data_IF_331175761321
#
_entry.id   IF_331175761321
#
_cell.length_a   1.000
_cell.length_b   1.000
_cell.length_c   1.000
_cell.angle_alpha   90.00
_cell.angle_beta   90.00
_cell.angle_gamma   90.00
#
_symmetry.space_group_name_H-M   'P 1'
#
loop_
_entity.id
_entity.type
_entity.pdbx_description
1 polymer ?
#
# COMPACT_ATOMS: atom_id res chain seq x y z
N UNK A 1 10.86 17.73 24.46
CA UNK A 1 11.15 17.48 23.25
C UNK A 1 10.91 18.92 22.10
N UNK A 2 11.95 19.64 21.72
CA UNK A 2 12.34 20.80 20.93
C UNK A 2 11.26 20.77 19.52
N UNK A 3 10.48 21.12 19.23
CA UNK A 3 9.85 21.25 18.01
C UNK A 3 10.70 21.45 16.73
N UNK A 4 10.40 20.67 16.09
CA UNK A 4 11.91 20.28 15.03
C UNK A 4 11.49 21.21 14.16
N UNK A 5 12.41 22.41 14.00
CA UNK A 5 12.25 23.56 12.62
C UNK A 5 12.41 23.25 11.52
N UNK A 6 11.25 22.26 10.61
CA UNK A 6 10.89 22.35 9.50
C UNK A 6 11.12 23.23 8.43
N UNK A 7 10.53 24.65 9.12
CA UNK A 7 11.04 25.68 7.95
C UNK A 7 11.97 25.97 7.90
N UNK A 8 13.12 25.87 8.75
CA UNK A 8 14.47 26.14 8.39
C UNK A 8 15.06 25.57 8.06
N UNK A 9 14.63 23.78 7.71
CA UNK A 9 15.26 23.13 7.12
C UNK A 9 14.89 23.29 5.64
N UNK A 10 13.51 23.35 5.21
CA UNK A 10 13.25 23.68 4.35
C UNK A 10 14.17 24.49 3.35
N UNK A 11 14.07 25.94 3.97
CA UNK A 11 14.96 27.00 3.45
C UNK A 11 16.17 26.57 3.36
N UNK A 12 17.34 25.86 3.82
CA UNK A 12 18.69 25.41 3.81
C UNK A 12 18.99 24.41 2.66
N UNK A 13 17.42 23.66 2.52
CA UNK A 13 17.56 22.68 0.97
C UNK A 13 17.51 23.35 -0.27
N UNK A 14 16.55 24.67 -0.01
CA UNK A 14 16.18 25.12 -1.05
C UNK A 14 17.39 25.91 -1.47
N UNK A 15 18.25 26.45 -0.57
CA UNK A 15 19.56 27.50 -0.57
C UNK A 15 20.63 26.45 -1.50
N UNK A 16 21.22 25.34 -0.92
CA UNK A 16 21.56 24.72 -1.28
C UNK A 16 21.51 23.81 -2.87
N UNK A 17 20.07 23.43 -2.89
CA UNK A 17 20.22 23.05 -4.55
C UNK A 17 20.35 24.03 -5.28
N UNK A 18 20.27 25.22 -5.09
CA UNK A 18 20.62 26.25 -6.22
C UNK A 18 19.34 27.45 -5.90
N UNK A 19 18.81 27.26 -4.92
CA UNK A 19 17.35 28.63 -4.91
C UNK A 19 16.54 27.59 -5.94
N UNK A 20 15.41 28.08 -5.31
CA UNK A 20 13.86 27.92 -5.79
C UNK A 20 13.74 28.16 -7.60
N UNK A 21 14.63 28.99 -7.86
CA UNK A 21 14.85 29.02 -9.40
C UNK A 21 15.33 27.78 -10.19
N UNK A 22 16.76 27.57 -9.18
CA UNK A 22 17.35 26.82 -10.32
C UNK A 22 16.57 24.80 -10.11
N UNK A 23 15.16 24.77 -9.64
CA UNK A 23 14.45 23.81 -9.28
C UNK A 23 13.15 23.94 -10.62
N UNK A 24 12.91 22.80 -11.48
CA UNK A 24 12.15 22.75 -12.39
C UNK A 24 11.30 21.67 -12.07
N UNK A 25 11.27 20.82 -10.94
CA UNK A 25 10.19 19.93 -10.17
C UNK A 25 10.64 19.54 -8.48
N UNK A 26 9.88 19.68 -7.88
CA UNK A 26 9.76 19.16 -6.73
C UNK A 26 8.86 18.16 -6.34
N UNK A 27 9.08 17.09 -5.52
CA UNK A 27 8.24 15.82 -5.65
C UNK A 27 8.78 15.28 -4.18
N UNK A 28 7.89 14.28 -3.75
CA UNK A 28 8.55 13.67 -2.21
C UNK A 28 8.21 12.25 -2.62
N UNK A 29 8.68 10.82 -2.44
CA UNK A 29 8.09 9.29 -1.88
C UNK A 29 8.32 9.91 -0.18
N UNK A 30 8.13 8.33 -0.08
CA UNK A 30 7.67 7.87 1.50
C UNK A 30 9.13 8.82 2.75
N UNK A 31 10.35 8.90 1.83
CA UNK A 31 11.02 9.18 2.88
C UNK A 31 12.45 10.22 2.13
N UNK A 32 11.67 10.27 1.11
CA UNK A 32 12.57 11.43 0.22
C UNK A 32 12.04 12.56 -0.21
N UNK A 33 12.99 14.04 -0.41
CA UNK A 33 12.70 14.95 -1.42
C UNK A 33 13.50 14.46 -2.80
N UNK A 34 12.80 14.91 -3.52
CA UNK A 34 12.99 14.99 -5.56
C UNK A 34 12.98 15.80 -5.64
N UNK A 35 14.10 16.55 -6.23
CA UNK A 35 14.52 17.58 -7.19
C UNK A 35 14.96 16.79 -8.70
N UNK A 36 14.11 17.94 -9.50
CA UNK A 36 14.90 18.34 -11.00
C UNK A 36 15.64 19.43 -10.88
N UNK A 37 16.62 19.69 -10.82
CA UNK A 37 17.25 21.17 -10.97
C UNK A 37 17.50 21.30 -12.38
N UNK A 38 17.77 22.57 -12.87
CA UNK A 38 18.12 22.75 -14.26
C UNK A 38 19.55 23.13 -14.04
N UNK A 39 20.00 23.30 -13.26
CA UNK A 39 22.07 23.42 -13.12
C UNK A 39 22.27 22.72 -12.20
N UNK A 40 22.77 21.40 -12.35
CA UNK A 40 24.00 20.91 -11.35
C UNK A 40 24.89 21.47 -10.74
N UNK A 41 25.36 22.68 -11.15
CA UNK A 41 26.73 23.14 -11.19
C UNK A 41 26.33 23.93 -9.87
N UNK A 42 24.99 24.67 -9.92
CA UNK A 42 24.50 25.43 -8.30
C UNK A 42 24.27 24.54 -7.36
N UNK A 43 23.88 23.27 -7.32
CA UNK A 43 23.80 22.42 -6.13
C UNK A 43 25.48 22.56 -5.46
N UNK A 44 25.40 22.69 -4.16
CA UNK A 44 25.79 22.43 -2.66
C UNK A 44 26.07 20.99 -2.55
N UNK A 45 26.84 20.04 -3.20
CA UNK A 45 26.08 18.24 -2.89
C UNK A 45 27.06 18.19 -1.70
N UNK A 46 28.11 18.88 -1.03
CA UNK A 46 28.90 17.77 0.08
C UNK A 46 28.48 18.99 0.87
N UNK A 47 27.74 20.05 1.47
CA UNK A 47 26.66 20.74 2.22
C UNK A 47 25.46 19.90 2.64
N UNK A 48 24.55 19.52 1.03
CA UNK A 48 23.42 19.20 1.36
C UNK A 48 23.42 17.78 2.11
N UNK A 49 25.10 17.11 2.06
CA UNK A 49 25.30 15.40 2.46
C UNK A 49 25.09 15.56 3.82
N UNK A 50 25.94 17.01 4.38
CA UNK A 50 26.77 16.64 6.25
C UNK A 50 25.48 17.27 6.48
N UNK A 51 24.50 17.99 5.65
CA UNK A 51 23.17 18.90 6.49
C UNK A 51 22.10 18.08 7.72
N UNK A 52 22.69 18.79 9.10
CA UNK A 52 21.99 18.14 10.25
C UNK A 52 20.05 17.85 9.62
N UNK A 53 20.17 16.63 10.57
CA UNK A 53 18.53 16.71 10.42
C UNK A 53 18.34 16.01 8.41
N UNK A 54 18.99 15.52 7.80
CA UNK A 54 18.81 14.60 6.55
C UNK A 54 19.27 13.83 7.12
N UNK A 55 19.58 12.54 6.05
CA UNK A 55 20.09 11.17 6.48
C UNK A 55 21.16 11.56 4.80
N UNK A 56 21.32 12.86 3.99
CA UNK A 56 22.51 12.38 3.24
C UNK A 56 21.39 12.72 2.10
N UNK A 57 22.37 12.35 0.40
CA UNK A 57 21.81 12.80 -0.81
C UNK A 57 22.35 11.96 -1.71
N UNK A 58 21.32 11.50 -2.58
CA UNK A 58 21.97 10.63 -3.85
C UNK A 58 21.56 11.76 -5.58
N UNK A 59 22.10 11.19 -5.60
CA UNK A 59 21.82 11.18 -7.42
C UNK A 59 20.96 9.75 -8.21
N UNK A 60 20.03 10.48 -8.94
CA UNK A 60 19.44 8.96 -9.81
C UNK A 60 19.35 9.61 -10.80
N UNK A 61 20.30 9.55 -11.79
CA UNK A 61 20.19 10.32 -13.40
C UNK A 61 20.39 11.72 -13.08
N UNK A 62 19.53 12.39 -13.27
CA UNK A 62 19.20 13.96 -13.58
C UNK A 62 19.00 14.18 -12.09
N UNK A 63 18.27 13.46 -11.14
CA UNK A 63 16.91 13.69 -10.07
C UNK A 63 18.20 13.54 -8.73
N UNK A 64 17.92 14.91 -7.99
CA UNK A 64 18.53 14.76 -6.59
C UNK A 64 17.85 14.51 -5.87
N UNK A 65 17.76 13.48 -4.99
CA UNK A 65 17.32 13.16 -3.82
C UNK A 65 17.80 13.30 -2.32
N UNK A 66 17.48 13.74 -1.77
CA UNK A 66 17.61 14.41 -0.48
C UNK A 66 16.79 13.51 0.59
N UNK A 67 17.62 12.71 1.45
CA UNK A 67 17.02 11.15 1.94
C UNK A 67 16.10 12.51 3.90
N UNK A 68 15.27 12.10 3.79
CA UNK A 68 14.80 12.84 5.18
C UNK A 68 14.53 11.86 5.93
N UNK A 69 13.53 10.91 5.62
CA UNK A 69 12.99 9.74 6.77
C UNK A 69 11.57 10.15 7.08
N UNK A 70 10.94 9.93 7.78
CA UNK A 70 9.52 9.66 7.99
C UNK A 70 9.03 11.31 8.43
N UNK A 71 9.18 12.25 8.15
CA UNK A 71 9.23 13.92 8.65
C UNK A 71 9.08 14.14 6.95
N UNK A 72 10.03 13.34 5.70
CA UNK A 72 9.42 13.74 4.37
C UNK A 72 8.31 14.74 4.11
N UNK A 73 7.01 14.70 4.42
CA UNK A 73 5.90 15.02 4.15
C UNK A 73 6.06 16.59 4.77
N UNK A 74 6.35 16.87 6.11
CA UNK A 74 6.15 18.31 7.07
C UNK A 74 7.38 19.34 5.85
N UNK A 75 8.63 18.54 5.88
CA UNK A 75 9.64 19.41 5.46
C UNK A 75 9.18 19.79 3.59
N UNK A 76 8.50 18.86 2.66
CA UNK A 76 8.09 18.93 1.70
C UNK A 76 6.87 19.98 1.75
N UNK A 77 5.91 20.12 2.44
CA UNK A 77 5.06 20.88 2.30
C UNK A 77 5.72 22.55 2.63
N UNK A 78 6.73 22.28 3.92
CA UNK A 78 7.31 23.46 3.40
C UNK A 78 8.30 24.42 2.23
N UNK A 79 9.15 23.46 1.98
CA UNK A 79 9.48 23.55 0.75
C UNK A 79 8.47 23.80 -0.60
N UNK A 80 7.49 23.44 -0.62
CA UNK A 80 6.71 23.98 -1.85
C UNK A 80 6.00 25.57 -1.21
N UNK A 81 5.87 25.80 0.04
CA UNK A 81 4.98 27.27 0.56
C UNK A 81 6.85 27.97 -0.54
N UNK A 82 7.76 27.99 0.28
CA UNK A 82 8.71 28.62 0.27
C UNK A 82 9.04 28.71 -0.82
N UNK A 83 9.34 27.67 -1.86
CA UNK A 83 9.86 27.38 -3.16
C UNK A 83 8.65 27.84 -4.00
N UNK A 84 7.71 28.49 -3.67
CA UNK A 84 5.98 28.49 -4.62
C UNK A 84 5.84 27.37 -5.51
N UNK A 85 5.85 26.37 -5.16
CA UNK A 85 6.06 24.93 -6.08
C UNK A 85 4.86 24.54 -6.20
N UNK A 86 3.84 23.92 -6.92
CA UNK A 86 2.18 23.20 -6.32
C UNK A 86 2.53 22.09 -6.08
N UNK A 87 2.10 21.61 -4.97
CA UNK A 87 1.93 20.22 -4.05
C UNK A 87 1.61 19.56 -5.19
N UNK A 88 2.29 18.28 -5.32
CA UNK A 88 1.46 17.39 -5.75
C UNK A 88 1.37 16.08 -4.97
N UNK A 89 0.63 15.07 -5.21
CA UNK A 89 0.58 13.88 -4.99
C UNK A 89 2.20 13.40 -5.17
N UNK A 90 2.07 12.40 -3.31
CA UNK A 90 2.84 11.65 -3.29
C UNK A 90 3.55 10.60 -4.56
N UNK A 91 4.64 10.85 -5.25
CA UNK A 91 4.90 10.04 -5.91
C UNK A 91 5.95 8.64 -6.46
N UNK A 92 5.53 7.60 -6.90
CA UNK A 92 5.80 6.04 -7.06
C UNK A 92 7.15 6.16 -7.11
N UNK A 93 8.44 5.56 -6.88
CA UNK A 93 9.41 5.29 -7.14
C UNK A 93 10.28 4.68 -8.27
N UNK A 94 9.17 4.20 -9.64
CA UNK A 94 9.04 3.60 -10.49
C UNK A 94 8.81 4.37 -11.70
N UNK A 95 9.22 5.90 -11.58
CA UNK A 95 9.28 6.55 -13.13
C UNK A 95 10.58 6.96 -13.57
N UNK A 96 11.27 6.23 -13.18
CA UNK A 96 12.89 6.48 -13.70
C UNK A 96 13.25 5.32 -14.51
N UNK A 97 12.57 4.40 -14.63
CA UNK A 97 12.96 3.31 -15.64
C UNK A 97 12.82 3.30 -17.00
N UNK A 98 13.93 3.36 -17.82
CA UNK A 98 13.55 3.24 -19.23
C UNK A 98 12.63 2.25 -19.31
N UNK A 99 11.84 2.15 -20.50
CA UNK A 99 10.54 1.47 -20.63
C UNK A 99 11.53 0.42 -21.08
N UNK A 100 11.10 -0.72 -20.69
CA UNK A 100 11.54 -2.01 -20.71
C UNK A 100 10.51 -2.79 -21.73
N UNK A 101 11.10 -3.62 -23.25
CA UNK A 101 10.82 -4.26 -23.97
C UNK A 101 9.36 -5.05 -23.15
N UNK A 102 8.24 -5.04 -23.48
CA UNK A 102 6.66 -5.42 -22.99
C UNK A 102 7.08 -6.63 -22.99
N UNK A 103 8.19 -7.46 -22.19
CA UNK A 103 8.25 -9.33 -21.72
C UNK A 103 6.90 -9.87 -21.08
N UNK A 104 6.81 -10.81 -21.12
CA UNK A 104 5.53 -11.64 -19.61
C UNK A 104 5.81 -11.25 -18.30
N UNK A 105 7.16 -11.51 -18.22
CA UNK A 105 8.06 -11.21 -17.13
C UNK A 105 7.87 -9.57 -16.81
N UNK A 106 8.11 -8.58 -17.39
CA UNK A 106 7.82 -7.09 -17.24
C UNK A 106 6.55 -6.71 -16.72
N UNK A 107 5.31 -7.76 -17.66
CA UNK A 107 4.03 -7.39 -17.21
C UNK A 107 3.41 -8.10 -15.83
N UNK A 108 4.16 -9.45 -15.76
CA UNK A 108 3.92 -9.50 -14.58
C UNK A 108 4.48 -8.96 -12.90
N UNK A 109 5.46 -8.44 -13.23
CA UNK A 109 6.04 -7.50 -12.23
C UNK A 109 5.61 -5.96 -12.13
N UNK A 110 4.76 -5.76 -13.24
CA UNK A 110 4.17 -4.22 -13.10
C UNK A 110 3.12 -4.59 -12.64
N UNK A 111 2.06 -6.16 -12.47
CA UNK A 111 1.04 -6.32 -12.21
C UNK A 111 1.05 -6.02 -10.28
N UNK A 112 2.47 -6.98 -10.41
CA UNK A 112 2.63 -7.26 -8.67
C UNK A 112 3.37 -5.99 -8.41
N UNK A 113 3.61 -4.88 -8.42
CA UNK A 113 4.21 -4.03 -8.08
C UNK A 113 3.06 -2.92 -8.10
N UNK A 114 1.59 -2.43 -8.91
CA UNK A 114 0.50 -2.11 -8.88
C UNK A 114 -0.02 -2.51 -7.87
N UNK A 115 -0.39 -4.15 -7.01
CA UNK A 115 -1.45 -4.35 -5.96
C UNK A 115 -0.39 -4.27 -5.00
N UNK A 116 1.05 -4.10 -4.77
CA UNK A 116 1.44 -3.48 -3.95
C UNK A 116 1.70 -2.47 -3.69
N UNK A 117 1.78 -1.30 -4.32
CA UNK A 117 0.93 -0.01 -4.23
C UNK A 117 -0.18 0.12 -3.60
N UNK A 118 -1.51 -0.43 -4.28
CA UNK A 118 -2.49 -0.06 -3.65
C UNK A 118 -2.55 -0.81 -2.36
N UNK A 119 -1.85 -1.76 -1.79
CA UNK A 119 -2.11 -2.31 -0.40
C UNK A 119 -1.11 -1.45 0.37
N UNK A 120 0.11 -1.21 0.45
CA UNK A 120 0.83 -0.08 1.27
C UNK A 120 0.13 0.74 1.84
N UNK A 121 -0.63 1.55 1.43
CA UNK A 121 -1.26 2.88 2.39
C UNK A 121 -2.55 2.37 3.20
N UNK A 122 -2.74 0.64 3.16
CA UNK A 122 -3.71 0.39 3.93
C UNK A 122 -3.15 -0.59 4.99
N UNK A 123 -1.80 -0.97 5.02
CA UNK A 123 -1.09 -1.48 6.04
C UNK A 123 -1.03 -1.28 7.60
N UNK A 124 -1.19 0.36 7.46
CA UNK A 124 -1.35 1.05 8.92
C UNK A 124 -2.79 0.45 9.42
N UNK A 125 -3.89 0.43 8.93
CA UNK A 125 -5.09 -0.09 9.01
C UNK A 125 -4.39 -1.82 9.48
N UNK A 126 -4.32 -2.71 8.51
CA UNK A 126 -4.16 -3.65 8.57
C UNK A 126 -2.98 -4.42 10.40
N UNK A 127 -2.18 -3.35 10.54
CA UNK A 127 -1.36 -3.38 11.55
C UNK A 127 -2.47 -3.07 13.21
N UNK A 128 -3.06 -2.11 12.70
CA UNK A 128 -4.18 -1.81 13.81
C UNK A 128 -4.61 -2.75 14.45
N UNK A 129 -5.61 -3.28 13.28
CA UNK A 129 -6.58 -4.99 13.38
C UNK A 129 -5.68 -5.78 14.22
N UNK A 130 -4.24 -5.74 13.60
CA UNK A 130 -3.26 -7.13 14.52
C UNK A 130 -3.07 -6.86 16.08
N UNK A 131 -2.79 -5.06 16.61
CA UNK A 131 -2.89 -4.70 17.64
C UNK A 131 -4.42 -4.79 19.03
N UNK A 132 -5.01 -5.19 18.10
CA UNK A 132 -6.94 -5.07 18.87
C UNK A 132 -6.74 -6.86 18.85
N UNK A 133 -6.34 -7.27 17.90
CA UNK A 133 -6.01 -9.18 18.33
C UNK A 133 -5.39 -9.56 19.19
N UNK A 134 -3.98 -8.41 19.12
CA UNK A 134 -3.12 -8.89 20.30
C UNK A 134 -3.46 -8.75 21.66
N UNK A 135 -3.93 -7.48 21.96
CA UNK A 135 -4.80 -7.14 22.99
C UNK A 135 -6.02 -8.11 23.46
N UNK A 136 -7.14 -8.10 23.01
CA UNK A 136 -8.51 -9.41 22.82
C UNK A 136 -7.20 -10.37 23.53
N UNK A 137 -6.53 -10.45 22.72
CA UNK A 137 -5.75 -11.93 23.29
C UNK A 137 -5.05 -13.03 24.25
N UNK A 138 -4.10 -11.24 24.50
CA UNK A 138 -3.69 -11.30 25.85
C UNK A 138 -4.68 -11.30 27.28
N UNK A 139 -5.45 -10.16 27.01
CA UNK A 139 -6.80 -10.07 28.22
C UNK A 139 -7.67 -10.76 28.43
N UNK A 140 -7.92 -11.75 27.10
CA UNK A 140 -9.39 -12.21 27.23
C UNK A 140 -9.02 -13.76 27.33
N UNK A 141 -10.04 -14.71 27.09
CA UNK A 141 -9.71 -16.56 27.54
C UNK A 141 -8.63 -16.89 27.00
N UNK A 142 -8.19 -16.79 26.02
CA UNK A 142 -6.92 -17.53 25.82
C UNK A 142 -5.81 -16.95 26.41
N UNK A 143 -5.56 -15.64 26.71
CA UNK A 143 -4.33 -15.54 27.80
C UNK A 143 -4.34 -15.32 28.74
N UNK A 144 -4.26 -14.22 29.95
CA UNK A 144 -4.92 -14.44 31.13
C UNK A 144 -5.88 -13.99 31.76
N UNK A 145 -6.82 -14.43 31.04
CA UNK A 145 -8.53 -14.29 31.16
C UNK A 145 -8.78 -13.31 32.23
N UNK A 146 -8.08 -12.15 32.06
CA UNK A 146 -8.26 -11.26 32.75
C UNK A 146 -9.80 -10.62 32.72
N UNK A 147 -10.30 -10.83 31.60
CA UNK A 147 -11.62 -10.15 30.74
C UNK A 147 -12.60 -11.50 30.32
N UNK A 148 -13.73 -11.55 30.64
CA UNK A 148 -14.82 -12.13 29.55
C UNK A 148 -14.90 -12.27 28.10
N UNK A 149 -15.02 -13.29 27.78
CA UNK A 149 -15.71 -13.51 26.00
C UNK A 149 -17.13 -12.77 26.08
N UNK A 150 -17.82 -12.81 27.05
CA UNK A 150 -18.66 -11.97 27.00
C UNK A 150 -19.07 -10.37 27.57
N UNK A 151 -17.30 -9.96 27.84
CA UNK A 151 -17.79 -8.64 28.20
C UNK A 151 -17.51 -7.69 27.01
N UNK A 152 -18.38 -6.86 27.57
CA UNK A 152 -18.41 -5.33 26.75
C UNK A 152 -17.25 -4.86 26.08
N UNK A 153 -16.30 -5.13 26.82
CA UNK A 153 -15.02 -4.24 26.67
C UNK A 153 -13.76 -5.53 25.32
N UNK A 154 -13.81 -6.65 25.53
CA UNK A 154 -13.72 -7.76 24.54
C UNK A 154 -14.63 -8.02 23.26
N UNK A 155 -16.10 -7.76 23.09
CA UNK A 155 -16.59 -7.93 22.23
C UNK A 155 -16.54 -6.48 21.15
N UNK A 156 -15.96 -5.12 21.92
CA UNK A 156 -15.58 -4.05 21.45
C UNK A 156 -14.22 -4.30 20.72
N UNK A 157 -13.04 -5.01 20.96
CA UNK A 157 -11.64 -5.48 20.80
C UNK A 157 -12.40 -6.37 19.08
N UNK A 158 -12.78 -7.07 19.59
CA UNK A 158 -13.02 -8.24 18.51
C UNK A 158 -13.83 -7.63 17.21
N UNK A 159 -14.91 -6.71 17.43
CA UNK A 159 -15.50 -5.91 15.98
C UNK A 159 -14.34 -5.59 15.85
N UNK A 160 -13.87 -4.05 16.78
CA UNK A 160 -12.83 -3.27 16.02
C UNK A 160 -11.71 -4.27 14.92
N UNK A 161 -11.37 -5.37 15.35
CA UNK A 161 -10.34 -6.50 14.67
C UNK A 161 -11.11 -6.71 13.21
N UNK A 162 -12.39 -7.15 13.54
CA UNK A 162 -13.08 -7.99 12.63
C UNK A 162 -13.29 -7.04 11.82
N UNK A 163 -14.57 -5.75 12.00
CA UNK A 163 -14.43 -4.81 11.04
C UNK A 163 -13.76 -4.23 10.29
N UNK A 164 -12.07 -3.85 10.66
CA UNK A 164 -11.27 -3.61 10.09
C UNK A 164 -10.94 -4.35 8.40
N UNK A 165 -10.65 -5.78 9.17
CA UNK A 165 -10.60 -6.60 8.11
C UNK A 165 -11.97 -7.22 7.25
N UNK A 166 -13.12 -7.05 7.94
CA UNK A 166 -14.38 -6.67 6.65
C UNK A 166 -14.44 -6.02 6.02
N UNK A 167 -14.15 -4.51 6.42
CA UNK A 167 -14.16 -3.56 5.31
C UNK A 167 -12.98 -3.26 4.98
N UNK A 168 -12.14 -4.03 4.63
CA UNK A 168 -10.53 -3.78 3.93
C UNK A 168 -10.77 -3.51 2.72
N UNK A 169 -11.95 -4.35 1.78
CA UNK A 169 -11.80 -4.32 0.48
C UNK A 169 -12.24 -2.56 0.31
N UNK A 170 -12.76 -2.16 0.61
CA UNK A 170 -13.24 -0.87 1.07
C UNK A 170 -11.60 -0.10 0.78
N UNK A 171 -10.99 -0.16 1.79
CA UNK A 171 -9.59 0.50 2.07
C UNK A 171 -9.24 0.97 0.81
N UNK A 172 -8.69 -0.85 0.23
CA UNK A 172 -8.06 -0.85 -0.80
C UNK A 172 -8.74 -0.15 -2.48
N UNK A 173 -10.26 -0.31 -2.41
CA UNK A 173 -10.83 -0.04 -3.34
C UNK A 173 -10.60 1.88 -3.50
N UNK A 174 -10.62 2.37 -2.56
CA UNK A 174 -10.11 3.80 -2.69
C UNK A 174 -8.73 3.73 -2.80
N UNK A 175 -7.52 3.16 -2.56
CA UNK A 175 -6.37 2.94 -2.30
C UNK A 175 -5.99 3.51 -4.09
N UNK A 176 -6.73 1.85 -4.90
CA UNK A 176 -6.64 1.53 -6.11
C UNK A 176 -7.25 2.71 -6.97
N UNK A 177 -8.53 3.52 -6.24
CA UNK A 177 -9.06 4.70 -7.17
C UNK A 177 -7.83 5.36 -7.35
N UNK A 178 -7.19 5.88 -6.13
CA UNK A 178 -6.48 6.97 -6.09
C UNK A 178 -5.10 6.58 -7.30
N UNK A 179 -4.67 5.34 -7.34
CA UNK A 179 -3.68 4.76 -8.18
C UNK A 179 -3.88 4.80 -9.53
N UNK A 180 -5.03 4.90 -9.95
CA UNK A 180 -5.37 4.37 -11.24
C UNK A 180 -6.28 5.91 -11.90
N UNK A 181 -6.37 6.58 -11.02
CA UNK A 181 -7.08 8.24 -11.37
C UNK A 181 -8.33 8.04 -11.67
N UNK A 182 -9.09 7.78 -10.84
CA UNK A 182 -10.81 7.36 -10.89
C UNK A 182 -11.46 7.93 -10.01
N UNK A 183 -12.75 8.19 -9.86
CA UNK A 183 -13.43 8.50 -8.34
C UNK A 183 -13.40 7.93 -7.34
N UNK A 184 -12.36 8.53 -6.46
CA UNK A 184 -12.62 7.20 -5.27
C UNK A 184 -13.77 7.42 -4.31
N UNK A 185 -14.65 7.60 -4.79
CA UNK A 185 -16.29 7.77 -3.88
C UNK A 185 -16.76 6.66 -4.39
N UNK A 186 -17.01 6.47 -5.89
CA UNK A 186 -17.47 5.39 -6.76
C UNK A 186 -16.99 4.07 -6.03
N UNK A 187 -15.67 4.16 -6.66
CA UNK A 187 -14.71 2.80 -6.14
C UNK A 187 -15.28 2.48 -4.60
N UNK A 188 -15.29 3.53 -3.54
CA UNK A 188 -15.58 2.72 -2.09
C UNK A 188 -17.36 2.47 -2.10
N UNK A 189 -18.11 3.10 -2.81
CA UNK A 189 -19.56 2.83 -2.70
C UNK A 189 -19.71 1.58 -3.68
N UNK A 190 -19.07 1.19 -4.89
CA UNK A 190 -18.86 0.00 -5.56
C UNK A 190 -18.42 -1.10 -4.62
N UNK A 191 -17.74 -0.96 -3.97
CA UNK A 191 -16.97 -2.29 -2.93
C UNK A 191 -18.13 -2.09 -1.64
N UNK A 192 -18.71 -0.92 -1.08
CA UNK A 192 -19.56 -1.25 0.17
C UNK A 192 -20.93 -2.06 -0.67
N UNK A 193 -21.32 -1.31 -2.09
CA UNK A 193 -22.33 -2.42 -2.17
C UNK A 193 -22.56 -3.85 -2.35
N UNK A 194 -21.28 -4.47 -2.44
CA UNK A 194 -20.56 -5.86 -2.89
C UNK A 194 -20.54 -6.30 -1.38
N UNK A 195 -20.33 -5.75 -0.43
CA UNK A 195 -20.25 -5.84 1.39
C UNK A 195 -21.39 -5.74 2.14
N UNK A 196 -22.24 -5.42 1.14
CA UNK A 196 -23.92 -5.22 1.96
C UNK A 196 -24.39 -6.78 2.28
N UNK A 197 -25.16 -7.14 3.30
CA UNK A 197 -25.08 -8.10 3.70
C UNK A 197 -25.97 -9.08 3.29
N UNK A 198 -27.21 -8.12 2.62
CA UNK A 198 -28.36 -9.28 1.59
C UNK A 198 -27.42 -9.55 0.41
N UNK A 199 -26.73 -8.35 -0.13
CA UNK A 199 -26.12 -8.76 -1.74
C UNK A 199 -24.72 -10.15 -1.14
N UNK A 200 -23.95 -10.09 -0.27
CA UNK A 200 -23.26 -11.40 0.12
C UNK A 200 -24.15 -12.49 0.31
N UNK A 201 -25.12 -12.90 0.77
CA UNK A 201 -26.03 -13.69 1.12
C UNK A 201 -27.16 -13.90 -0.27
N UNK A 202 -26.90 -13.35 -0.97
CA UNK A 202 -27.99 -13.43 -2.44
C UNK A 202 -26.91 -14.03 -3.34
N UNK A 203 -25.80 -13.31 -3.36
CA UNK A 203 -24.55 -14.19 -4.12
C UNK A 203 -24.10 -15.58 -3.58
N UNK A 204 -24.29 -15.75 -2.26
CA UNK A 204 -24.14 -17.07 -1.60
C UNK A 204 -24.95 -17.89 -1.82
N UNK A 205 -26.12 -17.77 -1.82
CA UNK A 205 -27.65 -18.75 -2.24
C UNK A 205 -27.69 -18.84 -3.43
N UNK A 206 -27.42 -17.36 -4.54
CA UNK A 206 -27.20 -17.94 -5.90
C UNK A 206 -28.58 -16.83 -6.58
N UNK A 207 -29.62 -16.92 -5.57
CA UNK A 207 -30.59 -15.94 -5.60
C UNK A 207 -30.82 -14.30 -6.51
N UNK A 208 -29.21 -13.85 -6.20
CA UNK A 208 -28.85 -12.68 -7.34
C UNK A 208 -28.29 -13.38 -8.41
N UNK A 209 -29.34 -13.32 -9.58
CA UNK A 209 -28.80 -13.52 -10.91
C UNK A 209 -29.67 -12.54 -12.08
N UNK A 210 -29.06 -11.66 -12.27
CA UNK A 210 -29.44 -10.86 -13.17
C UNK A 210 -29.86 -10.63 -14.31
N UNK A 211 -28.84 -11.43 -14.50
CA UNK A 211 -28.15 -12.42 -16.36
C UNK A 211 -29.27 -13.64 -16.49
N UNK A 212 -30.13 -13.90 -15.31
CA UNK A 212 -30.95 -15.03 -15.77
C UNK A 212 -30.01 -16.48 -15.21
N UNK A 213 -28.59 -16.18 -15.10
CA UNK A 213 -27.80 -17.32 -14.39
C UNK A 213 -27.54 -17.14 -13.42
N UNK A 214 -27.44 -17.89 -11.95
CA UNK A 214 -26.67 -17.78 -11.21
C UNK A 214 -24.87 -17.16 -10.89
N UNK A 215 -24.56 -16.49 -10.59
CA UNK A 215 -22.81 -16.06 -10.26
C UNK A 215 -22.05 -17.21 -9.62
N UNK A 216 -21.23 -16.94 -9.82
CA UNK A 216 -19.82 -17.51 -9.01
C UNK A 216 -20.31 -16.91 -7.55
N UNK A 217 -20.48 -18.17 -5.99
CA UNK A 217 -20.55 -17.92 -4.55
C UNK A 217 -19.42 -17.15 -4.51
N UNK A 218 -18.62 -16.03 -5.06
CA UNK A 218 -17.33 -15.52 -4.71
C UNK A 218 -17.87 -14.38 -3.40
N UNK A 219 -17.85 -14.07 -2.56
CA UNK A 219 -17.74 -12.45 -1.60
C UNK A 219 -16.75 -11.78 -1.62
N UNK A 220 -16.99 -10.77 -1.82
CA UNK A 220 -15.66 -9.69 -1.69
C UNK A 220 -14.97 -9.59 -0.65
N UNK A 221 -15.75 -9.62 0.49
CA UNK A 221 -15.02 -9.43 1.66
C UNK A 221 -13.71 -9.79 1.90
N UNK A 222 -13.39 -11.52 1.59
CA UNK A 222 -12.09 -11.82 1.51
C UNK A 222 -11.13 -11.48 0.98
N UNK A 223 -11.51 -10.92 -0.48
CA UNK A 223 -10.92 -10.72 -1.82
C UNK A 223 -10.59 -9.09 -2.21
N UNK A 224 -9.15 -9.04 -2.11
CA UNK A 224 -7.99 -7.80 -2.21
C UNK A 224 -7.47 -7.58 -4.33
N UNK A 225 -7.62 -8.70 -4.15
CA UNK A 225 -6.88 -8.46 -6.04
C UNK A 225 -8.23 -8.74 -7.05
N UNK A 226 -9.65 -9.33 -6.39
CA UNK A 226 -10.78 -8.86 -7.60
C UNK A 226 -11.03 -7.04 -7.32
N UNK A 227 -10.88 -6.67 -6.46
CA UNK A 227 -10.85 -5.54 -5.77
C UNK A 227 -10.16 -4.85 -6.78
N UNK A 228 -8.77 -4.96 -7.05
CA UNK A 228 -8.08 -3.76 -7.75
C UNK A 228 -7.95 -4.18 -9.09
N UNK A 229 -8.26 -5.37 -9.17
CA UNK A 229 -9.04 -5.45 -10.76
C UNK A 229 -10.08 -4.75 -11.70
N UNK A 230 -11.35 -4.62 -10.60
CA UNK A 230 -12.34 -4.37 -10.62
C UNK A 230 -12.27 -2.68 -11.02
N UNK A 231 -11.15 -1.92 -10.06
CA UNK A 231 -11.24 -0.36 -10.18
C UNK A 231 -10.57 0.03 -10.81
N UNK A 232 -9.44 -0.75 -11.58
CA UNK A 232 -8.68 -0.28 -12.86
C UNK A 232 -9.89 -1.02 -13.85
N UNK A 233 -11.21 -2.11 -13.95
CA UNK A 233 -11.78 -1.51 -14.86
C UNK A 233 -12.60 -0.70 -15.00
N UNK A 234 -13.11 -0.19 -13.64
CA UNK A 234 -14.04 1.22 -13.76
C UNK A 234 -13.48 2.04 -14.07
N UNK A 235 -11.96 2.82 -14.20
CA UNK A 235 -11.27 3.78 -14.64
C UNK A 235 -11.05 3.60 -15.75
N UNK A 236 -11.19 2.41 -16.97
CA UNK A 236 -11.88 2.13 -18.20
C UNK A 236 -13.26 2.82 -18.33
N UNK A 237 -13.80 2.43 -18.11
CA UNK A 237 -15.60 2.88 -18.07
C UNK A 237 -15.99 4.12 -17.92
N UNK A 238 -15.10 5.00 -16.75
CA UNK A 238 -15.29 5.98 -16.43
C UNK A 238 -14.75 7.32 -17.69
N UNK A 239 -13.55 6.65 -17.97
CA UNK A 239 -13.18 7.60 -18.95
C UNK A 239 -13.83 7.11 -20.33
N UNK A 240 -14.65 6.56 -20.77
CA UNK A 240 -15.63 6.12 -21.62
C UNK A 240 -16.49 7.13 -21.11
N UNK A 241 -17.52 6.91 -20.77
CA UNK A 241 -18.74 7.59 -19.80
C UNK A 241 -18.40 9.13 -19.95
N UNK A 242 -17.32 9.42 -20.08
CA UNK A 242 -16.89 10.91 -19.45
C UNK A 242 -16.78 11.16 -21.16
N UNK A 243 -16.26 10.84 -21.96
CA UNK A 243 -15.95 11.51 -23.45
C UNK A 243 -17.43 10.90 -24.35
N UNK A 244 -18.47 10.15 -23.83
CA UNK A 244 -19.78 9.81 -24.27
C UNK A 244 -20.94 10.72 -23.71
N UNK A 245 -20.79 11.19 -22.26
CA UNK A 245 -22.08 11.86 -21.94
C UNK A 245 -21.45 13.34 -22.18
N UNK A 246 -22.92 14.64 -22.73
CA UNK A 246 -22.71 15.41 -22.49
C UNK A 246 -22.11 16.39 -21.08
N UNK A 247 -21.48 17.15 -21.06
CA UNK A 247 -20.70 18.04 -19.96
C UNK A 247 -22.40 17.92 -19.04
N UNK A 248 -23.28 18.49 -19.36
CA UNK A 248 -24.26 18.48 -18.43
C UNK A 248 -25.17 17.74 -17.57
N UNK A 249 -24.70 16.84 -18.13
CA UNK A 249 -25.35 15.52 -18.00
C UNK A 249 -24.34 14.55 -16.80
N UNK A 250 -23.55 15.30 -17.00
CA UNK A 250 -21.73 13.81 -16.25
C UNK A 250 -22.39 13.66 -14.85
N UNK A 251 -22.64 14.89 -14.26
CA UNK A 251 -22.70 14.76 -12.96
C UNK A 251 -23.81 13.41 -12.11
N UNK A 252 -24.46 13.09 -13.10
CA UNK A 252 -25.93 12.48 -12.91
C UNK A 252 -25.61 11.29 -13.75
N UNK A 253 -25.07 10.75 -14.59
CA UNK A 253 -25.37 9.68 -14.93
C UNK A 253 -24.06 9.13 -15.54
N UNK A 254 -22.69 9.63 -15.50
CA UNK A 254 -21.45 9.05 -15.23
C UNK A 254 -21.03 8.44 -14.12
N UNK A 255 -21.62 8.28 -13.11
CA UNK A 255 -21.42 7.40 -11.41
C UNK A 255 -22.72 6.40 -11.69
N UNK A 256 -23.87 7.30 -11.78
CA UNK A 256 -24.90 5.84 -12.23
C UNK A 256 -24.37 4.52 -13.18
N UNK A 257 -24.35 5.16 -14.49
CA UNK A 257 -24.19 4.56 -15.42
C UNK A 257 -22.86 3.33 -15.01
N UNK A 258 -21.86 3.85 -14.67
CA UNK A 258 -20.59 3.26 -13.85
C UNK A 258 -20.99 1.79 -12.97
N UNK A 259 -21.99 2.16 -12.05
CA UNK A 259 -22.43 1.54 -11.11
C UNK A 259 -22.72 0.55 -11.62
N UNK A 260 -23.97 0.53 -12.49
CA UNK A 260 -24.95 0.22 -13.27
C UNK A 260 -24.12 -0.90 -14.03
N UNK A 261 -23.02 -0.72 -14.66
CA UNK A 261 -22.34 -1.54 -15.55
C UNK A 261 -21.47 -2.34 -14.67
N UNK A 262 -20.70 -1.36 -13.83
CA UNK A 262 -19.83 -2.62 -12.82
C UNK A 262 -20.14 -3.50 -12.03
N UNK A 263 -21.46 -3.33 -11.40
CA UNK A 263 -21.86 -4.84 -10.53
C UNK A 263 -21.96 -5.67 -11.18
N UNK A 264 -22.68 -6.00 -12.70
CA UNK A 264 -23.00 -7.00 -13.12
C UNK A 264 -21.82 -7.61 -13.64
N UNK A 265 -20.64 -6.62 -14.32
CA UNK A 265 -19.44 -6.95 -14.72
C UNK A 265 -18.77 -7.33 -13.44
N UNK A 266 -18.24 -7.10 -12.37
CA UNK A 266 -18.04 -7.59 -11.32
C UNK A 266 -18.52 -8.80 -10.71
N UNK A 267 -20.04 -8.99 -10.90
CA UNK A 267 -20.35 -10.03 -10.34
C UNK A 267 -20.25 -11.49 -11.48
N UNK A 268 -20.31 -11.75 -12.34
CA UNK A 268 -20.36 -12.58 -13.15
C UNK A 268 -18.68 -12.33 -13.79
N UNK A 269 -17.79 -11.67 -14.09
CA UNK A 269 -16.45 -11.73 -15.04
C UNK A 269 -15.54 -11.00 -13.80
N UNK A 270 -15.48 -9.83 -13.39
CA UNK A 270 -14.40 -9.82 -12.52
C UNK A 270 -13.95 -10.26 -11.42
N UNK A 271 -14.67 -10.49 -10.38
CA UNK A 271 -14.59 -11.12 -9.35
C UNK A 271 -14.12 -12.65 -9.20
N UNK A 272 -14.72 -13.45 -10.29
CA UNK A 272 -13.91 -14.61 -10.64
C UNK A 272 -13.15 -14.49 -11.16
N UNK A 273 -12.32 -13.53 -12.55
CA UNK A 273 -11.09 -14.00 -12.41
C UNK A 273 -10.38 -12.87 -11.52
N UNK A 274 -10.37 -12.67 -10.98
CA UNK A 274 -9.78 -11.73 -9.99
C UNK A 274 -8.93 -12.54 -9.31
N UNK A 275 -10.23 -13.67 -8.66
CA UNK A 275 -10.18 -14.86 -7.86
C UNK A 275 -9.18 -15.71 -8.63
N UNK A 276 -9.26 -15.85 -9.61
CA UNK A 276 -8.38 -17.06 -10.84
C UNK A 276 -6.78 -16.09 -10.68
N UNK A 277 -6.65 -15.04 -10.73
CA UNK A 277 -4.99 -14.20 -10.87
C UNK A 277 -4.91 -14.54 -9.67
N UNK A 278 -5.18 -14.17 -8.48
CA UNK A 278 -5.23 -14.37 -7.08
C UNK A 278 -4.47 -15.81 -6.49
N UNK A 279 -5.31 -16.50 -7.16
CA UNK A 279 -4.34 -18.26 -7.06
C UNK A 279 -3.15 -18.24 -8.17
N UNK A 280 -3.44 -17.95 -9.05
CA UNK A 280 -2.27 -17.82 -9.88
C UNK A 280 -0.74 -17.58 -9.45
N UNK A 281 -0.69 -16.27 -8.77
CA UNK A 281 -0.06 -15.12 -7.89
C UNK A 281 0.43 -16.58 -6.49
N UNK A 282 -0.73 -17.12 -5.92
CA UNK A 282 -0.30 -17.78 -4.75
C UNK A 282 0.41 -19.26 -4.96
N UNK A 283 -0.09 -19.70 -6.08
CA UNK A 283 0.24 -20.76 -6.72
C UNK A 283 1.91 -21.76 -6.56
N UNK A 284 2.97 -20.63 -6.54
CA UNK A 284 4.67 -21.01 -5.97
C UNK A 284 4.65 -21.22 -4.83
N UNK A 285 3.87 -20.36 -4.10
CA UNK A 285 3.92 -20.44 -2.06
C UNK A 285 3.19 -21.27 -2.07
N UNK A 286 1.92 -21.84 -2.33
CA UNK A 286 1.04 -22.90 -2.26
C UNK A 286 1.84 -24.07 -2.49
N UNK A 287 2.52 -24.61 -3.72
CA UNK A 287 3.52 -25.83 -4.35
C UNK A 287 4.64 -26.02 -2.96
N UNK A 288 5.17 -24.98 -3.09
CA UNK A 288 6.15 -25.34 -2.10
C UNK A 288 5.98 -25.38 -0.97
N UNK A 289 4.88 -24.93 -0.09
CA UNK A 289 4.08 -25.28 1.43
C UNK A 289 3.75 -26.54 1.41
N UNK A 290 3.10 -26.82 0.10
CA UNK A 290 3.01 -28.62 0.60
C UNK A 290 4.00 -29.81 0.60
N UNK A 291 5.08 -29.46 0.19
CA UNK A 291 6.17 -30.35 -0.16
C UNK A 291 6.65 -30.12 1.15
N UNK A 292 6.89 -28.54 2.18
CA UNK A 292 7.15 -28.77 3.72
C UNK A 292 7.14 -27.33 3.63
N UNK A 293 6.17 -26.81 4.61
CA UNK A 293 5.98 -25.43 5.65
C UNK A 293 7.37 -25.13 5.98
N UNK A 294 7.72 -25.60 6.46
CA UNK A 294 9.30 -25.25 7.55
C UNK A 294 10.12 -24.98 6.03
N UNK A 295 9.98 -26.03 5.04
CA UNK A 295 11.62 -25.35 4.00
C UNK A 295 10.58 -24.08 3.74
N UNK A 296 9.67 -23.70 3.46
CA UNK A 296 9.48 -22.44 2.72
C UNK A 296 9.70 -21.37 3.62
N UNK A 297 9.34 -21.57 5.10
CA UNK A 297 9.74 -20.63 6.41
C UNK A 297 11.14 -20.35 6.37
N UNK A 298 11.92 -21.54 5.59
CA UNK A 298 13.65 -21.07 6.01
C UNK A 298 13.93 -20.43 4.53
N UNK A 299 13.45 -20.28 3.61
CA UNK A 299 14.03 -20.03 2.39
C UNK A 299 13.25 -18.69 2.36
N UNK A 300 12.30 -18.69 2.75
CA UNK A 300 11.48 -16.94 3.10
C UNK A 300 12.33 -16.08 3.56
N UNK A 301 12.70 -17.02 5.17
CA UNK A 301 13.30 -15.75 5.64
C UNK A 301 14.53 -15.94 5.78
N UNK A 302 15.38 -16.22 4.56
CA UNK A 302 16.73 -15.88 3.91
C UNK A 302 16.34 -14.93 2.89
N UNK A 303 15.46 -15.17 1.61
CA UNK A 303 15.58 -14.51 0.72
C UNK A 303 14.84 -13.28 1.45
N UNK A 304 14.00 -12.90 2.26
CA UNK A 304 13.59 -11.62 2.74
C UNK A 304 14.31 -10.74 3.02
N UNK A 305 15.95 -11.03 3.90
CA UNK A 305 16.65 -10.43 4.44
C UNK A 305 17.57 -9.72 3.16
N UNK A 306 17.91 -10.51 2.29
CA UNK A 306 18.18 -10.22 1.19
C UNK A 306 17.61 -8.85 0.22
N UNK A 307 16.28 -9.02 0.06
CA UNK A 307 15.19 -8.53 -0.22
C UNK A 307 15.54 -6.89 0.97
N UNK A 308 15.13 -7.18 1.57
CA UNK A 308 16.04 -5.78 2.73
C UNK A 308 16.75 -5.10 2.36
N UNK A 309 17.62 -5.90 2.46
CA UNK A 309 19.26 -4.65 1.75
C UNK A 309 19.14 -4.57 0.74
N UNK A 310 18.46 -4.91 -0.56
CA UNK A 310 18.22 -4.55 -1.75
C UNK A 310 16.81 -3.16 -1.90
N UNK A 311 16.23 -2.74 -0.52
CA UNK A 311 15.07 -2.19 -0.36
C UNK A 311 14.02 -2.96 -1.14
N UNK A 312 13.98 -3.87 -1.80
CA UNK A 312 12.58 -4.49 -2.28
C UNK A 312 11.87 -5.54 -2.00
N UNK A 313 12.19 -5.35 0.04
CA UNK A 313 11.14 -6.43 0.60
C UNK A 313 9.63 -5.91 0.39
N UNK A 314 8.84 -4.95 0.15
CA UNK A 314 7.44 -4.66 -0.20
C UNK A 314 6.93 -5.35 -0.84
N UNK A 315 7.88 -5.46 -1.83
CA UNK A 315 7.13 -6.59 -3.00
C UNK A 315 6.95 -8.12 -2.77
N UNK A 316 7.77 -8.38 -1.86
CA UNK A 316 7.30 -9.48 -1.38
C UNK A 316 6.80 -9.72 0.09
N UNK A 317 6.09 -8.72 0.51
CA UNK A 317 5.45 -8.32 1.93
C UNK A 317 3.28 -8.32 0.98
N UNK A 318 3.86 -7.68 -0.77
CA UNK A 318 2.75 -7.50 -1.05
C UNK A 318 1.96 -9.70 -1.37
N UNK A 319 3.11 -10.01 -2.02
CA UNK A 319 2.78 -11.53 -2.14
C UNK A 319 2.74 -12.69 -0.70
N UNK A 320 2.86 -12.52 0.30
CA UNK A 320 2.57 -12.82 1.39
C UNK A 320 1.61 -12.15 2.22
N UNK A 321 1.61 -11.26 1.86
CA UNK A 321 -0.37 -10.39 2.52
C UNK A 321 -1.38 -11.18 1.49
N UNK A 322 -0.83 -11.55 0.30
CA UNK A 322 -2.03 -11.72 -0.72
C UNK A 322 -2.25 -13.06 -0.45
N UNK A 323 -1.22 -14.06 -0.30
CA UNK A 323 -1.74 -15.29 0.14
C UNK A 323 -2.13 -15.76 1.29
N UNK A 324 -2.23 -14.86 2.49
CA UNK A 324 -2.85 -14.52 3.75
C UNK A 324 -4.76 -14.40 3.39
N UNK A 325 -4.81 -13.33 2.55
CA UNK A 325 -6.19 -13.16 2.12
C UNK A 325 -6.87 -14.05 1.22
N UNK A 326 -5.86 -14.53 0.41
CA UNK A 326 -6.24 -16.01 -0.14
C UNK A 326 -6.83 -17.34 0.44
N UNK A 327 -6.03 -17.87 1.91
CA UNK A 327 -5.96 -18.98 2.21
C UNK A 327 -6.73 -18.64 3.39
N UNK A 328 -6.92 -17.41 4.18
CA UNK A 328 -7.38 -17.29 5.35
C UNK A 328 -6.47 -17.34 6.20
N UNK A 329 -5.64 -18.14 6.06
CA UNK A 329 -4.67 -18.19 7.41
C UNK A 329 -3.20 -18.89 6.56
N UNK A 330 -2.43 -18.49 6.95
CA UNK A 330 -0.35 -18.62 6.55
C UNK A 330 0.30 -19.00 8.09
N UNK A 331 0.36 -20.38 7.72
CA UNK A 331 1.57 -20.65 8.70
C UNK A 331 3.16 -20.04 8.36
N UNK A 332 3.66 -20.56 7.35
CA UNK A 332 4.81 -20.57 6.98
C UNK A 332 5.49 -19.04 6.96
N UNK A 333 4.67 -18.47 5.50
CA UNK A 333 5.35 -17.05 5.56
C UNK A 333 5.15 -15.83 6.18
N UNK A 334 3.74 -15.55 6.76
CA UNK A 334 3.30 -14.86 7.53
C UNK A 334 4.16 -14.76 9.14
N UNK A 335 4.54 -15.83 9.57
CA UNK A 335 5.20 -16.18 10.77
C UNK A 335 6.74 -15.76 10.81
N UNK A 336 6.99 -15.96 9.35
CA UNK A 336 8.37 -15.80 9.33
C UNK A 336 8.87 -14.24 8.98
N UNK A 337 8.10 -13.61 8.22
CA UNK A 337 8.02 -12.45 8.45
C UNK A 337 8.02 -11.37 9.60
N UNK A 338 7.13 -11.81 9.93
CA UNK A 338 7.05 -11.00 11.55
C UNK A 338 8.36 -11.67 12.60
N UNK A 339 9.18 -12.60 12.98
CA UNK A 339 9.79 -13.32 13.54
C UNK A 339 11.04 -12.64 12.72
N UNK A 340 11.22 -12.05 11.93
CA UNK A 340 12.28 -11.33 10.92
C UNK A 340 12.36 -9.38 11.54
N UNK A 341 11.32 -9.32 11.68
CA UNK A 341 10.98 -8.17 11.75
C UNK A 341 11.56 -7.84 13.65
N UNK A 342 11.17 -8.80 14.46
CA UNK A 342 11.54 -8.74 16.35
C UNK A 342 12.87 -9.20 15.75
N UNK A 343 13.65 -10.06 15.25
CA UNK A 343 15.08 -10.23 14.90
C UNK A 343 15.47 -9.57 14.73
N UNK A 344 15.32 -8.63 13.43
CA UNK A 344 16.25 -6.84 13.29
C UNK A 344 15.53 -5.91 14.57
N UNK A 345 14.99 -5.75 15.22
CA UNK A 345 14.65 -4.92 16.08
C UNK A 345 15.35 -5.29 17.73
N UNK A 346 16.05 -6.97 17.83
CA UNK A 346 16.53 -7.27 18.72
C UNK A 346 18.30 -6.85 18.41
N UNK A 347 18.44 -7.20 17.00
CA UNK A 347 20.10 -6.72 16.64
C UNK A 347 20.09 -5.12 16.91
N UNK A 348 19.34 -4.40 16.14
CA UNK A 348 18.99 -2.85 16.29
C UNK A 348 19.37 -2.46 17.47
N UNK A 349 18.29 -3.16 18.79
CA UNK A 349 18.79 -2.70 19.75
C UNK A 349 19.44 -3.33 20.62
N UNK A 350 20.92 -4.19 20.19
CA UNK A 350 22.21 -5.09 20.97
C UNK A 350 23.31 -3.88 19.93
N UNK A 351 23.19 -3.33 19.02
CA UNK A 351 23.94 -2.16 18.00
C UNK A 351 23.82 -1.11 18.99
N UNK A 352 22.44 -0.56 19.02
CA UNK A 352 22.72 0.76 20.13
C UNK A 352 23.05 0.68 21.48
N UNK A 353 22.98 -0.21 22.33
CA UNK A 353 23.75 -0.64 23.20
C UNK A 353 24.77 -0.58 23.20
N UNK A 354 25.63 -0.87 22.36
CA UNK A 354 27.12 -1.42 22.18
C UNK A 354 27.89 -0.22 21.25
N UNK A 355 27.08 0.57 20.52
CA UNK A 355 27.53 1.56 19.63
C UNK A 355 28.35 2.92 20.25
N UNK A 356 29.66 3.38 20.07
CA UNK A 356 29.60 5.06 20.55
C UNK A 356 29.53 5.62 19.80
N UNK A 357 28.95 5.58 18.17
CA UNK A 357 28.70 6.17 17.03
C UNK A 357 27.16 6.87 17.54
N UNK A 358 27.57 8.32 17.68
CA UNK A 358 25.96 8.96 17.95
C UNK A 358 25.02 8.54 16.59
N UNK A 359 25.50 8.90 15.49
CA UNK A 359 24.47 8.89 14.10
C UNK A 359 23.88 7.29 13.99
N UNK A 360 24.71 6.12 14.80
CA UNK A 360 24.08 4.72 14.35
C UNK A 360 23.11 4.61 15.76
N UNK A 361 23.20 5.20 16.97
CA UNK A 361 22.51 5.57 18.27
C UNK A 361 20.98 6.13 17.76
N UNK A 362 20.98 6.79 16.77
CA UNK A 362 19.81 7.42 16.41
C UNK A 362 18.44 6.86 15.43
N UNK A 363 18.98 5.56 15.12
CA UNK A 363 18.09 4.88 14.15
C UNK A 363 17.49 4.00 15.08
#
# INVERSE_FOLDING_TARGET
MAKKDYAGLAAKILELVGGAENVSFCEHCITRLRFNVKDKSLVRDDELNELEDTNGRLWVGEQLQVIIGTAVNSVYDEVCKQGHFTATATIDENLDKPKEKKTIKTVLKGMLNTLVECIIPVLPAIVGMGLFAAVSSVIGPVGFNWVSADSGLYKMLSFAQNGIMFFLPVGVAYTAAKKFNCSPVFAIMLASIQLFPDWMAAVTDGSLSPLGFAPSPITLNTQIVPVIVEIWMMTKIEKVLNKVIPDNFKFIFVGFLELLIMLPSSLYLITPLGTQVGFMLAYPVTLLESVSPVLVSMIAGFVYNLFICVGMHSALSGVFVMDFFTKGVNFSLLPTVFSQCWITAGTDLGLMARTKNKKLRSF
#
